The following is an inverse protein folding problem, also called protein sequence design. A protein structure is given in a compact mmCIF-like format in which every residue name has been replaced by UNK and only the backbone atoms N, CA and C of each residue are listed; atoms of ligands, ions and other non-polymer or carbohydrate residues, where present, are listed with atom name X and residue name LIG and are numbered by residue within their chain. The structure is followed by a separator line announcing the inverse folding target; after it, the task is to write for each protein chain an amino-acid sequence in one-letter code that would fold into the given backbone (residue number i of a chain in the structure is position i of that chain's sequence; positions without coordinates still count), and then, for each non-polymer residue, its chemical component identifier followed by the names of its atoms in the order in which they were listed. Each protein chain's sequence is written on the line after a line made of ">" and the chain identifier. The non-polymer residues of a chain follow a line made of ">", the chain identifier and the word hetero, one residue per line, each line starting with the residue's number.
data_IF_133302649248
#
_entry.id   IF_133302649248
#
_cell.length_a   1.000
_cell.length_b   1.000
_cell.length_c   1.000
_cell.angle_alpha   90.00
_cell.angle_beta   90.00
_cell.angle_gamma   90.00
#
_symmetry.space_group_name_H-M   'P 1'
#
loop_
_entity.id
_entity.type
_entity.pdbx_description
1 polymer ?
#
# COMPACT_ATOMS: atom_id res chain seq x y z
N UNK A 1 -11.33 -3.17 2.31
CA UNK A 1 -12.92 -3.66 2.73
C UNK A 1 -13.43 -2.34 2.99
N UNK A 2 -14.99 -2.23 2.25
CA UNK A 2 -15.93 -1.03 2.54
C UNK A 2 -16.90 -1.52 3.38
N UNK A 3 -17.70 -0.12 4.03
CA UNK A 3 -18.32 -0.33 5.07
C UNK A 3 -20.22 -0.60 4.12
N UNK A 4 -20.07 -1.27 5.46
CA UNK A 4 -22.06 -1.60 5.07
C UNK A 4 -22.52 -0.46 4.32
N UNK A 5 -23.60 0.03 3.33
CA UNK A 5 -23.95 1.33 3.23
C UNK A 5 -24.99 1.65 4.04
N UNK A 6 -25.13 0.76 5.02
CA UNK A 6 -26.44 1.10 6.40
C UNK A 6 -25.43 1.90 6.72
N UNK A 7 -24.63 1.04 7.32
CA UNK A 7 -23.55 1.91 8.30
C UNK A 7 -23.06 3.24 8.14
N UNK A 8 -22.47 3.08 6.54
CA UNK A 8 -21.88 4.56 6.10
C UNK A 8 -23.30 5.61 6.28
N UNK A 9 -24.54 5.17 5.95
CA UNK A 9 -25.16 5.84 5.61
C UNK A 9 -26.15 6.48 7.16
N UNK A 10 -25.07 5.84 8.18
CA UNK A 10 -25.81 6.44 9.63
C UNK A 10 -24.89 7.18 9.70
N UNK A 11 -22.91 6.57 9.67
CA UNK A 11 -22.34 7.93 9.83
C UNK A 11 -22.50 9.30 9.56
N UNK A 12 -22.71 9.58 8.12
CA UNK A 12 -23.26 10.69 7.08
C UNK A 12 -24.06 11.25 7.99
N UNK A 13 -24.85 11.06 8.45
CA UNK A 13 -26.52 11.36 9.24
C UNK A 13 -26.10 11.74 10.97
N UNK A 14 -24.49 11.51 11.53
CA UNK A 14 -24.24 11.61 12.82
C UNK A 14 -24.14 13.45 12.78
N UNK A 15 -24.61 13.87 14.00
CA UNK A 15 -24.03 15.15 14.87
C UNK A 15 -22.54 14.96 15.04
N UNK A 16 -22.17 16.25 15.00
CA UNK A 16 -20.56 16.30 14.76
C UNK A 16 -20.40 15.59 16.42
N UNK A 17 -20.81 16.12 17.15
CA UNK A 17 -20.56 15.31 19.44
C UNK A 17 -20.91 13.77 18.97
N UNK A 18 -22.00 13.16 18.13
CA UNK A 18 -21.91 11.93 18.19
C UNK A 18 -20.49 11.37 17.22
N UNK A 19 -20.44 11.80 16.45
CA UNK A 19 -19.10 11.61 15.60
C UNK A 19 -17.90 11.58 16.28
N UNK A 20 -17.65 12.58 17.23
CA UNK A 20 -16.75 12.48 18.23
C UNK A 20 -16.62 11.59 19.08
N UNK A 21 -17.81 11.45 20.07
CA UNK A 21 -17.67 10.30 20.64
C UNK A 21 -17.47 8.72 20.00
N UNK A 22 -18.01 8.75 18.78
CA UNK A 22 -17.56 7.49 17.75
C UNK A 22 -16.20 7.35 17.30
N UNK A 23 -15.61 8.41 17.05
CA UNK A 23 -13.85 8.22 17.10
C UNK A 23 -13.22 8.23 18.35
N UNK A 24 -13.28 8.86 19.33
CA UNK A 24 -12.69 8.50 20.94
C UNK A 24 -13.02 6.63 21.25
N UNK A 25 -14.26 6.37 21.14
CA UNK A 25 -14.57 4.96 21.82
C UNK A 25 -13.40 4.28 20.61
N UNK A 26 -13.22 4.66 19.38
CA UNK A 26 -12.68 3.39 18.55
C UNK A 26 -10.74 3.76 19.25
N UNK A 27 -10.39 5.03 19.57
CA UNK A 27 -9.08 5.28 19.83
C UNK A 27 -8.94 4.25 21.11
N UNK A 28 -10.15 4.34 21.87
CA UNK A 28 -9.78 3.36 22.99
C UNK A 28 -9.94 2.26 22.80
N UNK A 29 -10.44 1.28 21.81
CA UNK A 29 -10.12 0.43 22.00
C UNK A 29 -9.64 -0.45 20.60
N UNK A 30 -8.40 0.99 19.90
CA UNK A 30 -7.60 0.31 18.95
C UNK A 30 -6.32 1.47 18.41
N UNK A 31 -4.96 1.17 18.71
CA UNK A 31 -3.92 1.71 18.93
C UNK A 31 -4.08 2.00 17.64
N UNK A 32 -3.97 1.30 16.09
CA UNK A 32 -3.88 1.74 14.88
C UNK A 32 -4.79 2.61 14.70
N UNK A 33 -5.89 2.61 15.02
CA UNK A 33 -6.72 4.01 15.16
C UNK A 33 -6.03 5.02 15.22
N UNK A 34 -6.09 4.95 16.66
CA UNK A 34 -4.94 6.12 17.15
C UNK A 34 -3.45 6.68 16.64
N UNK A 35 -2.98 5.60 16.01
CA UNK A 35 -1.43 6.32 15.22
C UNK A 35 -2.30 6.43 14.09
N UNK A 36 -3.18 6.14 13.15
CA UNK A 36 -3.30 6.54 11.85
C UNK A 36 -3.99 8.22 11.57
N UNK A 37 -4.63 8.57 13.01
CA UNK A 37 -5.14 9.70 13.41
C UNK A 37 -4.03 10.85 13.87
N UNK A 38 -3.19 10.68 14.62
CA UNK A 38 -1.62 11.03 14.63
C UNK A 38 -1.10 11.16 13.28
N UNK A 39 -1.07 10.62 12.95
CA UNK A 39 0.05 10.64 11.59
C UNK A 39 -0.66 11.23 10.43
N UNK A 40 -2.10 10.93 10.60
CA UNK A 40 -2.82 11.78 9.15
C UNK A 40 -2.86 13.59 9.45
N UNK A 41 -2.82 13.82 11.00
CA UNK A 41 -3.27 15.42 11.35
C UNK A 41 -1.95 15.71 11.52
N UNK A 42 -0.43 15.16 12.02
CA UNK A 42 0.51 15.64 11.69
C UNK A 42 1.29 15.97 10.57
N UNK A 43 0.65 14.91 9.63
CA UNK A 43 1.49 14.65 8.36
C UNK A 43 2.98 14.63 8.20
N UNK A 44 3.03 13.35 9.19
CA UNK A 44 4.23 12.53 9.17
C UNK A 44 4.18 11.84 7.93
N UNK A 45 5.23 12.28 7.27
CA UNK A 45 6.20 11.94 6.08
C UNK A 45 6.60 10.45 6.30
N UNK A 46 6.41 9.43 5.48
CA UNK A 46 7.38 8.01 5.97
C UNK A 46 8.36 8.48 5.98
N UNK A 47 9.60 8.36 6.17
CA UNK A 47 10.93 7.67 5.79
C UNK A 47 11.20 6.48 5.53
N UNK A 48 10.09 6.58 3.78
CA UNK A 48 10.36 5.72 2.73
C UNK A 48 11.85 4.54 2.88
N UNK A 49 12.91 5.33 2.53
CA UNK A 49 14.25 5.12 2.50
C UNK A 49 14.32 3.74 3.81
N UNK A 50 14.51 4.47 4.99
CA UNK A 50 14.84 3.46 6.17
C UNK A 50 13.57 1.92 6.21
N UNK A 51 12.39 2.15 5.51
CA UNK A 51 11.72 1.04 5.70
C UNK A 51 12.03 0.36 4.37
N UNK A 52 12.54 0.98 3.40
CA UNK A 52 13.00 0.02 1.94
C UNK A 52 13.81 -0.80 2.29
N UNK A 53 15.27 -0.49 3.12
CA UNK A 53 16.15 -0.87 3.72
C UNK A 53 15.41 -1.83 4.44
N UNK A 54 15.12 -2.18 5.14
CA UNK A 54 14.17 -3.24 6.61
C UNK A 54 13.67 -4.38 5.40
N UNK A 55 13.15 -3.94 4.40
CA UNK A 55 12.86 -4.94 3.30
C UNK A 55 13.51 -5.51 2.60
N UNK A 56 14.30 -4.82 2.14
CA UNK A 56 15.87 -5.46 1.44
C UNK A 56 16.67 -6.42 2.17
N UNK A 57 16.59 -5.81 3.42
CA UNK A 57 17.65 -6.89 4.28
C UNK A 57 16.78 -8.41 4.73
N UNK A 58 15.95 -8.10 4.25
CA UNK A 58 14.70 -9.71 4.24
C UNK A 58 14.73 -10.19 3.21
N UNK A 59 14.87 -9.60 1.91
CA UNK A 59 15.22 -10.64 1.09
C UNK A 59 16.68 -10.88 0.31
N UNK A 60 17.69 -10.45 1.52
CA UNK A 60 19.19 -10.38 1.11
C UNK A 60 19.49 -11.35 2.06
N UNK A 61 18.60 -12.15 2.60
CA UNK A 61 18.89 -13.28 4.11
C UNK A 61 19.28 -14.63 3.52
N UNK A 62 19.95 -15.29 3.52
CA UNK A 62 20.17 -17.08 3.57
C UNK A 62 18.33 -17.57 3.16
N UNK A 63 18.09 -17.16 3.61
CA UNK A 63 16.55 -17.36 3.99
C UNK A 63 15.34 -16.35 4.17
N UNK A 64 15.04 -16.21 2.66
CA UNK A 64 14.09 -14.80 2.53
C UNK A 64 12.61 -14.71 3.40
N UNK A 65 12.60 -14.00 4.23
CA UNK A 65 11.47 -13.64 5.10
C UNK A 65 10.02 -12.97 4.06
N UNK A 66 10.11 -13.26 2.70
CA UNK A 66 9.08 -12.23 2.11
C UNK A 66 7.50 -12.14 2.27
N UNK A 67 6.99 -13.18 3.42
CA UNK A 67 5.90 -12.62 4.09
C UNK A 67 5.95 -11.28 5.25
N UNK A 68 6.83 -11.31 5.47
CA UNK A 68 7.12 -10.64 6.86
C UNK A 68 7.41 -9.24 6.15
N UNK A 69 8.06 -9.18 5.13
CA UNK A 69 8.34 -7.89 4.03
C UNK A 69 7.24 -7.26 3.62
N UNK A 70 6.29 -8.33 3.12
CA UNK A 70 4.84 -7.86 3.34
C UNK A 70 4.19 -6.97 4.35
N UNK A 71 4.20 -8.24 5.33
CA UNK A 71 3.64 -7.47 6.44
C UNK A 71 4.02 -5.98 7.23
N UNK A 72 5.07 -5.57 6.92
CA UNK A 72 5.94 -4.34 7.04
C UNK A 72 5.06 -3.17 6.24
N UNK A 73 4.76 -3.25 4.88
CA UNK A 73 4.12 -2.48 3.54
C UNK A 73 2.48 -2.94 4.09
N UNK A 74 2.14 -3.77 4.77
CA UNK A 74 0.49 -3.13 5.12
C UNK A 74 0.41 -2.70 6.36
N UNK A 75 1.21 -3.40 6.90
CA UNK A 75 1.49 -2.15 8.16
C UNK A 75 1.48 -0.51 8.02
N UNK A 76 2.20 0.01 7.36
CA UNK A 76 2.28 1.25 6.90
C UNK A 76 0.93 2.03 5.99
N UNK A 77 0.55 1.01 5.13
CA UNK A 77 -0.41 1.14 4.44
C UNK A 77 -1.58 1.52 5.56
N UNK A 78 -1.96 0.82 6.49
CA UNK A 78 -3.28 0.93 7.88
C UNK A 78 -2.96 2.29 8.37
N UNK A 79 -1.63 2.76 8.91
CA UNK A 79 -1.15 3.95 9.61
C UNK A 79 -1.32 4.73 8.92
N UNK A 80 -0.60 5.68 7.81
CA UNK A 80 -0.43 6.17 6.77
C UNK A 80 -1.22 6.73 5.69
N UNK A 81 -1.72 8.14 5.47
CA UNK A 81 -1.96 8.88 4.12
C UNK A 81 -0.95 9.43 3.52
N UNK A 82 0.19 8.79 3.52
CA UNK A 82 1.56 9.87 3.10
C UNK A 82 1.78 8.88 1.39
N UNK A 83 0.60 9.06 0.83
CA UNK A 83 0.57 8.27 -0.84
C UNK A 83 2.19 8.38 -1.40
N UNK A 84 2.69 9.47 -1.55
CA UNK A 84 4.22 8.84 -2.60
C UNK A 84 5.15 8.14 -1.04
N UNK A 85 5.06 8.08 -0.01
CA UNK A 85 6.05 7.57 0.65
C UNK A 85 5.21 5.92 0.88
N UNK A 86 4.38 5.60 0.46
CA UNK A 86 3.74 4.52 0.34
C UNK A 86 3.94 3.81 -1.05
N UNK A 87 3.65 4.80 -1.95
CA UNK A 87 3.94 4.15 -3.22
C UNK A 87 5.22 3.79 -3.58
N UNK A 88 6.20 4.65 -3.18
CA UNK A 88 8.02 4.03 -3.10
C UNK A 88 8.25 3.16 -2.41
N UNK A 89 7.48 3.02 -1.12
CA UNK A 89 7.61 1.57 -0.19
C UNK A 89 7.47 0.32 -1.31
N UNK A 90 6.17 0.70 -1.69
CA UNK A 90 5.32 -1.00 -2.68
C UNK A 90 6.23 -0.69 -3.75
N UNK A 91 6.16 -0.02 -4.43
CA UNK A 91 7.75 -0.60 -5.62
C UNK A 91 8.40 -1.33 -5.56
N UNK A 92 9.40 -0.87 -4.28
CA UNK A 92 10.55 -1.06 -3.99
C UNK A 92 9.99 -2.67 -3.05
N UNK A 93 9.00 -2.85 -3.03
CA UNK A 93 8.66 -4.53 -2.23
C UNK A 93 8.48 -5.08 -4.04
N UNK A 94 7.69 -4.53 -4.60
CA UNK A 94 7.28 -5.06 -6.09
C UNK A 94 8.15 -5.83 -6.73
N UNK A 95 9.27 -4.68 -6.70
CA UNK A 95 10.70 -5.06 -7.20
C UNK A 95 11.31 -6.62 -6.81
N UNK A 96 11.41 -6.40 -5.19
CA UNK A 96 11.91 -7.51 -4.54
C UNK A 96 11.23 -8.83 -4.59
N UNK A 97 9.95 -8.48 -4.56
CA UNK A 97 9.00 -9.70 -4.56
C UNK A 97 9.19 -10.61 -6.42
N UNK A 98 9.01 -9.73 -7.84
CA UNK A 98 9.18 -9.98 -8.74
C UNK A 98 10.80 -10.73 -8.77
N UNK A 99 11.74 -10.03 -8.39
CA UNK A 99 13.07 -10.72 -8.53
C UNK A 99 13.53 -12.13 -7.83
N UNK A 100 12.72 -12.22 -6.77
CA UNK A 100 12.39 -13.54 -5.80
C UNK A 100 11.60 -14.81 -6.53
N UNK A 101 10.59 -14.26 -7.01
CA UNK A 101 9.87 -15.07 -7.78
C UNK A 101 9.98 -15.56 -9.52
N UNK A 102 10.73 -14.79 -9.90
CA UNK A 102 11.26 -14.61 -11.34
C UNK A 102 10.56 -16.50 -11.77
N UNK A 103 11.06 -17.58 -10.85
CA UNK A 103 10.95 -18.63 -11.52
C UNK A 103 9.88 -19.48 -10.92
N UNK A 104 9.48 -18.48 -10.29
CA UNK A 104 8.21 -19.50 -9.45
C UNK A 104 7.14 -18.90 -8.84
N UNK A 105 6.00 -18.50 -10.42
CA UNK A 105 5.00 -17.88 -10.00
C UNK A 105 3.60 -18.68 -10.04
N UNK A 106 3.83 -19.73 -8.69
CA UNK A 106 2.58 -20.15 -8.18
C UNK A 106 1.00 -19.21 -7.94
N UNK A 107 0.27 -20.06 -7.74
CA UNK A 107 -0.93 -18.99 -7.86
C UNK A 107 -1.06 -17.79 -6.75
N UNK A 108 -0.43 -18.37 -5.89
CA UNK A 108 -0.47 -17.84 -4.60
C UNK A 108 0.57 -16.60 -4.76
N UNK A 109 1.94 -16.92 -5.01
CA UNK A 109 2.58 -15.58 -5.37
C UNK A 109 2.17 -14.73 -6.58
N UNK A 110 1.86 -15.22 -7.58
CA UNK A 110 1.16 -14.41 -8.55
C UNK A 110 0.02 -13.70 -7.90
N UNK A 111 -1.22 -13.95 -7.21
CA UNK A 111 -1.50 -13.17 -6.46
C UNK A 111 -0.84 -11.58 -5.85
N UNK A 112 -0.19 -12.54 -4.98
CA UNK A 112 0.93 -11.24 -3.63
C UNK A 112 1.22 -10.36 -4.63
N UNK A 113 1.28 -10.37 -6.06
CA UNK A 113 2.51 -9.49 -7.08
C UNK A 113 1.25 -9.11 -6.98
N UNK A 114 0.28 -9.28 -7.65
CA UNK A 114 -1.38 -8.58 -8.35
C UNK A 114 -1.59 -7.66 -7.37
N UNK A 115 -1.83 -8.49 -5.96
CA UNK A 115 -2.32 -7.37 -4.90
C UNK A 115 -1.57 -6.22 -4.27
N UNK A 116 -0.41 -6.00 -4.16
CA UNK A 116 0.59 -5.03 -4.42
C UNK A 116 0.96 -4.06 -5.58
N UNK A 117 0.75 -4.55 -6.48
CA UNK A 117 0.55 -3.91 -8.32
C UNK A 117 -0.64 -2.41 -7.55
N UNK A 118 -1.68 -3.43 -7.55
CA UNK A 118 -2.96 -2.78 -7.62
C UNK A 118 -2.70 -1.81 -6.33
N UNK A 119 -2.31 -2.24 -5.10
CA UNK A 119 -2.00 -1.02 -4.12
C UNK A 119 -1.30 0.13 -4.75
N UNK A 120 -0.03 -0.16 -4.95
CA UNK A 120 0.80 0.93 -5.59
C UNK A 120 0.41 1.60 -7.15
N UNK A 121 -0.33 1.56 -7.99
CA UNK A 121 -1.02 1.79 -8.68
C UNK A 121 -2.53 3.01 -8.14
N UNK A 122 -3.08 2.64 -6.99
CA UNK A 122 -4.09 3.28 -6.36
C UNK A 122 -3.01 4.25 -5.49
N UNK A 123 -2.03 3.94 -5.26
CA UNK A 123 -1.18 5.09 -3.98
C UNK A 123 -0.62 6.36 -5.40
N UNK A 124 -0.42 6.22 -6.11
CA UNK A 124 0.63 6.95 -7.43
C UNK A 124 0.16 7.56 -8.07
N UNK A 125 -1.85 7.34 -8.24
CA UNK A 125 -3.34 8.32 -8.76
C UNK A 125 -3.18 9.21 -7.89
N UNK A 126 -3.10 9.53 -6.78
CA UNK A 126 -3.49 10.03 -5.60
C UNK A 126 -2.34 10.73 -5.20
N UNK A 127 -1.55 10.56 -5.73
CA UNK A 127 -0.10 12.13 -6.03
C UNK A 127 0.10 12.73 -7.46
N UNK A 128 -0.36 14.46 -6.94
CA UNK A 128 -0.34 15.41 -7.82
C UNK A 128 0.47 15.44 -9.20
N UNK A 129 1.86 15.27 -8.52
CA UNK A 129 3.15 14.90 -9.75
C UNK A 129 3.51 13.92 -9.40
N UNK A 130 3.07 12.85 -10.25
CA UNK A 130 3.28 11.39 -9.78
C UNK A 130 3.95 10.77 -11.58
N UNK A 131 4.42 11.58 -12.67
CA UNK A 131 5.17 11.03 -13.40
C UNK A 131 6.33 10.38 -13.39
N UNK A 132 6.92 10.64 -12.17
CA UNK A 132 8.56 9.81 -12.27
C UNK A 132 8.01 8.19 -11.63
N UNK A 133 6.76 8.31 -10.75
CA UNK A 133 6.31 7.07 -9.55
C UNK A 133 5.70 6.13 -11.16
N UNK A 134 5.05 6.71 -11.87
CA UNK A 134 4.58 5.93 -13.22
C UNK A 134 5.58 5.32 -14.12
N UNK A 135 6.68 6.08 -14.19
CA UNK A 135 7.72 5.74 -14.96
C UNK A 135 9.06 4.78 -14.55
N UNK A 136 8.98 4.55 -12.76
CA UNK A 136 9.48 3.95 -11.91
C UNK A 136 8.55 2.59 -12.29
N UNK A 137 7.19 2.51 -12.13
CA UNK A 137 6.17 1.63 -12.09
C UNK A 137 6.81 0.57 -13.61
N UNK A 138 6.43 1.73 -15.01
CA UNK A 138 6.46 1.09 -16.26
C UNK A 138 8.18 0.74 -16.33
N UNK A 139 9.00 0.67 -15.48
CA UNK A 139 10.17 0.79 -16.05
C UNK A 139 10.38 -1.00 -14.89
N UNK A 140 9.93 -1.25 -13.64
CA UNK A 140 9.40 -2.25 -13.08
C UNK A 140 9.00 -3.20 -14.08
N UNK A 141 7.87 -3.33 -14.46
CA UNK A 141 6.66 -4.20 -15.26
C UNK A 141 7.45 -4.70 -16.33
N UNK A 142 7.85 -3.75 -16.90
CA UNK A 142 8.36 -4.24 -18.67
C UNK A 142 9.55 -5.39 -19.03
N UNK A 143 10.22 -5.75 -17.89
CA UNK A 143 10.87 -6.82 -18.00
C UNK A 143 10.60 -8.00 -17.49
N UNK A 144 8.62 -8.29 -16.81
CA UNK A 144 8.60 -9.49 -16.35
C UNK A 144 7.27 -9.87 -17.35
N UNK A 145 7.59 -11.10 -17.13
CA UNK A 145 6.72 -12.03 -17.59
C UNK A 145 4.92 -11.76 -17.51
N UNK A 146 5.29 -11.36 -15.94
CA UNK A 146 3.53 -10.93 -16.06
C UNK A 146 3.17 -9.16 -16.38
N UNK A 147 3.76 -8.74 -17.19
CA UNK A 147 4.07 -7.73 -18.05
C UNK A 147 2.44 -6.69 -18.22
N UNK A 148 1.92 -8.28 -19.02
CA UNK A 148 0.44 -8.03 -19.48
C UNK A 148 -0.57 -7.77 -18.60
N UNK A 149 -0.51 -8.27 -17.85
CA UNK A 149 -1.41 -8.48 -16.19
C UNK A 149 -1.32 -7.41 -15.24
N UNK A 150 -0.15 -7.05 -15.49
CA UNK A 150 0.28 -5.51 -14.61
C UNK A 150 0.06 -4.43 -15.06
N UNK A 151 0.22 -4.05 -16.52
CA UNK A 151 -0.28 -2.92 -17.32
C UNK A 151 -1.31 -2.87 -17.35
N UNK A 152 -3.08 -4.11 -17.59
CA UNK A 152 -3.82 -4.22 -17.09
C UNK A 152 -4.16 -3.25 -16.20
N UNK A 153 -3.75 -3.96 -14.72
CA UNK A 153 -4.08 -3.13 -13.12
C UNK A 153 -3.55 -1.57 -13.73
N UNK A 154 -2.61 -1.15 -13.92
CA UNK A 154 -2.09 0.05 -14.41
C UNK A 154 -2.80 0.77 -15.36
N UNK A 155 -3.95 0.64 -16.65
CA UNK A 155 -4.01 0.86 -17.48
C UNK A 155 -6.05 1.66 -17.26
N UNK A 156 -5.73 0.65 -15.79
CA UNK A 156 -7.17 0.44 -15.10
C UNK A 156 -7.56 1.88 -14.41
N UNK A 157 -6.13 2.27 -13.82
CA UNK A 157 -5.94 3.64 -12.98
C UNK A 157 -5.31 5.04 -14.00
N UNK A 158 -5.28 4.44 -15.01
CA UNK A 158 -4.25 5.70 -15.62
C UNK A 158 -4.66 5.89 -16.42
N UNK A 159 -5.85 5.56 -17.53
CA UNK A 159 -5.80 5.38 -19.14
C UNK A 159 -7.59 5.35 -18.71
N UNK A 160 -8.55 6.11 -18.14
CA UNK A 160 -9.89 6.71 -17.84
C UNK A 160 -10.09 7.96 -18.96
#
# INVERSE_FOLDING_TARGET
>A
MKLKSNVERKINNMEKNELLNLINTLCLNNDDVVMFLNNYYTNIKIDYEKINEKIDKLFFKNIVEYDKAINIYYSYRKRSNDCKGLALIGLNLLKNLIDYFEYDYSSKNYKKIMDISEYVCEYIVQVEDNYALRELYESLVCKDELYEDMMDIYYSYFEK
#
